data_IF_478533992732
#
_entry.id   IF_478533992732
#
_cell.length_a   1.000
_cell.length_b   1.000
_cell.length_c   1.000
_cell.angle_alpha   90.00
_cell.angle_beta   90.00
_cell.angle_gamma   90.00
#
_symmetry.space_group_name_H-M   'P 1'
#
loop_
_entity.id
_entity.type
_entity.pdbx_description
1 polymer ?
#
# COMPACT_ATOMS: atom_id res chain seq x y z
N UNK A 1 -22.23 10.51 -10.07
CA UNK A 1 -22.65 11.49 -10.97
C UNK A 1 -21.67 12.93 -11.58
N UNK A 2 -21.84 14.17 -10.54
CA UNK A 2 -20.94 14.94 -10.83
C UNK A 2 -19.22 14.54 -11.54
N UNK A 3 -18.95 14.11 -10.59
CA UNK A 3 -17.16 13.88 -10.68
C UNK A 3 -17.38 13.24 -12.32
N UNK A 4 -18.29 12.55 -12.58
CA UNK A 4 -18.09 11.56 -14.08
C UNK A 4 -18.42 12.29 -14.98
N UNK A 5 -19.51 13.65 -14.75
CA UNK A 5 -19.09 14.31 -15.83
C UNK A 5 -18.24 15.29 -16.20
N UNK A 6 -17.90 16.04 -14.93
CA UNK A 6 -16.63 16.47 -15.01
C UNK A 6 -15.46 16.06 -15.53
N UNK A 7 -15.60 14.47 -15.22
CA UNK A 7 -14.20 13.92 -15.89
C UNK A 7 -14.56 13.79 -17.60
N UNK A 8 -15.53 13.43 -17.68
CA UNK A 8 -16.11 13.51 -18.95
C UNK A 8 -16.18 14.79 -20.30
N UNK A 9 -15.89 16.32 -19.42
CA UNK A 9 -16.35 17.18 -20.03
C UNK A 9 -14.76 18.40 -20.51
N UNK A 10 -14.41 18.13 -18.94
CA UNK A 10 -13.15 18.54 -18.65
C UNK A 10 -11.79 18.25 -18.81
N UNK A 11 -11.61 16.44 -18.37
CA UNK A 11 -10.66 16.10 -19.05
C UNK A 11 -10.13 15.56 -20.82
N UNK A 12 -9.09 16.45 -21.29
CA UNK A 12 -9.38 15.84 -22.57
C UNK A 12 -8.71 14.41 -22.86
N UNK A 13 -9.41 13.71 -23.58
CA UNK A 13 -8.78 12.07 -23.33
C UNK A 13 -7.48 12.35 -23.90
N UNK A 14 -6.61 11.88 -23.09
CA UNK A 14 -5.23 11.89 -23.67
C UNK A 14 -5.02 10.43 -24.33
N UNK A 15 -5.62 9.43 -24.42
CA UNK A 15 -5.13 7.87 -25.45
C UNK A 15 -5.96 8.77 -27.05
N UNK A 16 -4.48 8.44 -27.79
CA UNK A 16 -4.58 8.59 -29.03
C UNK A 16 -5.89 7.27 -29.46
N UNK A 17 -6.22 7.93 -30.99
CA UNK A 17 -7.99 7.91 -31.41
C UNK A 17 -7.53 6.04 -31.77
N UNK A 18 -6.40 5.71 -32.46
CA UNK A 18 -5.94 4.72 -32.97
C UNK A 18 -5.65 3.51 -31.85
N UNK A 19 -5.52 3.75 -30.61
CA UNK A 19 -5.29 3.29 -29.56
C UNK A 19 -6.36 2.75 -28.76
N UNK A 20 -7.86 3.63 -29.14
CA UNK A 20 -8.80 3.30 -28.31
C UNK A 20 -9.52 2.16 -28.52
N UNK A 21 -10.59 2.02 -27.55
CA UNK A 21 -10.70 0.67 -27.16
C UNK A 21 -12.19 0.25 -27.50
N UNK A 22 -12.82 -0.43 -28.30
CA UNK A 22 -14.16 -0.92 -28.46
C UNK A 22 -14.67 -1.45 -26.88
N UNK A 23 -15.48 -0.53 -26.52
CA UNK A 23 -16.47 -0.75 -25.24
C UNK A 23 -16.80 -2.00 -25.47
N UNK A 24 -16.87 -2.26 -23.72
CA UNK A 24 -18.02 -3.53 -23.60
C UNK A 24 -17.74 -4.18 -22.34
N UNK A 25 -18.80 -4.81 -21.87
CA UNK A 25 -18.99 -5.71 -20.24
C UNK A 25 -17.69 -6.94 -20.59
N UNK A 26 -17.93 -8.07 -21.67
CA UNK A 26 -16.78 -8.72 -21.91
C UNK A 26 -15.35 -8.50 -22.70
N UNK A 27 -15.44 -7.38 -22.98
CA UNK A 27 -13.68 -6.87 -23.26
C UNK A 27 -13.08 -6.60 -22.09
N UNK A 28 -13.99 -5.76 -20.93
CA UNK A 28 -13.64 -5.32 -19.49
C UNK A 28 -13.32 -6.55 -18.64
N UNK A 29 -14.11 -7.99 -18.97
CA UNK A 29 -14.27 -9.35 -18.57
C UNK A 29 -12.49 -9.84 -18.56
N UNK A 30 -12.35 -9.87 -19.94
CA UNK A 30 -11.17 -10.19 -20.67
C UNK A 30 -9.76 -9.70 -20.10
N UNK A 31 -10.04 -8.20 -19.81
CA UNK A 31 -8.71 -7.59 -19.52
C UNK A 31 -8.41 -7.47 -18.40
N UNK A 32 -10.06 -7.94 -17.12
CA UNK A 32 -9.28 -7.97 -15.39
C UNK A 32 -8.60 -9.68 -15.52
N UNK A 33 -9.32 -11.01 -16.35
CA UNK A 33 -8.31 -11.85 -16.57
C UNK A 33 -7.15 -12.17 -16.92
N UNK A 34 -6.85 -11.33 -17.68
CA UNK A 34 -5.41 -10.97 -18.55
C UNK A 34 -4.37 -10.71 -17.33
N UNK A 35 -4.64 -9.16 -16.38
CA UNK A 35 -3.77 -8.54 -15.61
C UNK A 35 -4.03 -9.79 -13.83
N UNK A 36 -4.84 -10.35 -13.95
CA UNK A 36 -5.32 -11.55 -12.60
C UNK A 36 -4.39 -12.53 -12.92
N UNK A 37 -3.59 -13.14 -14.09
CA UNK A 37 -2.86 -13.70 -14.82
C UNK A 37 -1.73 -13.67 -14.38
N UNK A 38 -1.11 -12.48 -13.78
CA UNK A 38 0.05 -11.85 -13.39
C UNK A 38 0.29 -12.01 -11.96
N UNK A 39 1.31 -13.02 -11.43
CA UNK A 39 0.62 -13.37 -9.56
C UNK A 39 1.83 -12.70 -8.84
N UNK A 40 2.47 -11.64 -10.05
CA UNK A 40 3.03 -10.45 -9.06
C UNK A 40 2.31 -9.19 -8.62
N UNK A 41 1.06 -8.74 -9.63
CA UNK A 41 0.23 -8.38 -9.53
C UNK A 41 -0.48 -8.65 -8.64
N UNK A 42 -1.04 -9.97 -8.44
CA UNK A 42 -2.10 -10.85 -7.94
C UNK A 42 -1.56 -10.57 -6.41
N UNK A 43 -0.38 -10.60 -6.09
CA UNK A 43 0.58 -10.14 -4.74
C UNK A 43 0.31 -8.95 -4.28
N UNK A 44 0.36 -8.23 -5.43
CA UNK A 44 0.29 -6.76 -4.76
C UNK A 44 -1.31 -6.39 -4.69
N UNK A 45 -1.90 -6.91 -5.24
CA UNK A 45 -3.59 -6.88 -5.29
C UNK A 45 -4.00 -7.40 -3.05
N UNK A 46 -3.45 -8.79 -2.87
CA UNK A 46 -3.82 -9.20 -2.10
C UNK A 46 -3.40 -8.20 -0.86
N UNK A 47 -1.91 -8.02 -0.82
CA UNK A 47 -1.11 -7.47 -0.11
C UNK A 47 -2.27 -5.50 -0.02
N UNK A 48 -2.48 -5.07 -1.25
CA UNK A 48 -2.96 -4.10 -1.24
C UNK A 48 -4.54 -4.18 -0.17
N UNK A 49 -5.43 -5.23 -0.33
CA UNK A 49 -6.94 -5.84 0.38
C UNK A 49 -5.87 -5.94 1.97
N UNK A 50 -5.14 -6.76 2.24
CA UNK A 50 -4.97 -7.15 3.59
C UNK A 50 -4.31 -5.41 4.32
N UNK A 51 -3.98 -4.98 3.56
CA UNK A 51 -3.24 -3.04 4.33
C UNK A 51 -4.48 -2.26 4.25
N UNK A 52 -5.03 -2.30 3.08
CA UNK A 52 -6.65 -2.01 3.54
C UNK A 52 -7.60 -2.21 4.49
N UNK A 53 -7.42 -3.82 5.14
CA UNK A 53 -8.21 -4.54 6.07
C UNK A 53 -7.58 -3.53 7.31
N UNK A 54 -6.64 -3.65 7.61
CA UNK A 54 -6.01 -3.17 8.92
C UNK A 54 -6.47 -1.41 9.15
N UNK A 55 -5.95 -1.32 7.84
CA UNK A 55 -6.71 0.65 7.97
C UNK A 55 -8.24 1.06 8.36
N UNK A 56 -8.96 -0.02 7.67
CA UNK A 56 -10.27 0.43 7.63
C UNK A 56 -10.61 -0.26 9.31
N UNK A 57 -10.19 -1.28 9.89
CA UNK A 57 -10.30 -1.66 11.23
C UNK A 57 -9.95 -0.56 12.37
N UNK A 58 -8.41 -0.11 12.29
CA UNK A 58 -7.95 0.74 12.59
C UNK A 58 -9.21 2.41 13.15
N UNK A 59 -9.81 2.47 11.77
CA UNK A 59 -10.52 3.94 11.24
C UNK A 59 -11.83 3.61 12.16
N UNK A 60 -12.45 1.97 12.37
CA UNK A 60 -13.52 1.85 12.43
C UNK A 60 -13.76 1.60 14.29
N UNK A 61 -12.68 1.14 14.48
CA UNK A 61 -12.23 0.46 15.64
C UNK A 61 -11.65 1.92 16.95
N UNK A 62 -10.70 2.65 16.21
CA UNK A 62 -9.89 3.86 17.05
C UNK A 62 -11.23 4.54 17.87
N UNK A 63 -12.10 5.09 17.75
CA UNK A 63 -12.77 5.77 19.31
C UNK A 63 -13.71 4.87 19.91
N UNK A 64 -14.33 3.48 19.93
CA UNK A 64 -14.12 3.07 20.60
C UNK A 64 -13.15 2.65 21.66
N UNK A 65 -11.65 1.91 21.20
CA UNK A 65 -10.86 1.88 21.72
C UNK A 65 -10.18 2.93 22.67
N UNK A 66 -10.04 3.67 22.09
CA UNK A 66 -9.59 5.23 22.65
C UNK A 66 -10.53 5.74 23.73
N UNK A 67 -11.45 5.99 23.52
CA UNK A 67 -12.68 6.91 24.32
C UNK A 67 -13.72 5.91 24.99
N UNK A 68 -14.22 4.69 25.16
CA UNK A 68 -14.85 3.93 25.47
C UNK A 68 -13.91 2.87 26.28
N UNK A 69 -12.86 2.07 25.93
CA UNK A 69 -11.40 1.17 26.47
C UNK A 69 -10.68 2.52 27.01
N UNK A 70 -10.20 3.28 26.73
CA UNK A 70 -9.05 4.08 27.71
C UNK A 70 -9.55 5.59 28.31
N UNK A 71 -10.72 5.75 28.17
CA UNK A 71 -11.59 6.36 28.86
C UNK A 71 -11.20 7.98 27.89
N UNK A 72 -10.68 8.27 27.33
CA UNK A 72 -10.36 9.52 26.45
C UNK A 72 -11.40 10.33 26.38
N UNK A 73 -11.75 11.73 26.94
CA UNK A 73 -12.54 12.45 26.50
C UNK A 73 -12.63 13.12 25.18
N UNK A 74 -13.33 13.50 24.89
CA UNK A 74 -13.85 13.44 22.82
C UNK A 74 -12.38 14.61 22.13
N UNK A 75 -11.96 15.80 23.07
CA UNK A 75 -11.13 16.56 22.61
C UNK A 75 -9.73 16.25 22.54
N UNK A 76 -9.06 15.28 23.72
CA UNK A 76 -8.10 14.32 23.33
C UNK A 76 -7.82 13.46 22.10
N UNK A 77 -9.21 12.96 21.95
CA UNK A 77 -9.52 12.02 20.65
C UNK A 77 -9.54 12.35 19.67
N UNK A 78 -9.74 13.61 19.36
CA UNK A 78 -9.91 14.24 18.09
C UNK A 78 -8.22 14.77 17.91
N UNK A 79 -7.40 15.09 18.61
CA UNK A 79 -6.17 15.58 19.19
C UNK A 79 -5.04 14.21 18.13
N UNK A 80 -5.35 13.13 18.98
CA UNK A 80 -4.95 11.94 18.89
C UNK A 80 -5.32 11.89 17.46
N UNK A 81 -5.80 11.76 16.96
CA UNK A 81 -6.68 11.54 15.34
C UNK A 81 -6.28 12.59 14.24
N UNK A 82 -5.78 13.38 14.50
CA UNK A 82 -5.45 14.54 13.99
C UNK A 82 -3.95 14.41 13.56
N UNK A 83 -3.17 13.95 14.75
CA UNK A 83 -1.91 13.55 14.79
C UNK A 83 -1.29 12.65 14.39
N UNK A 84 -2.54 10.94 14.33
CA UNK A 84 -2.47 10.08 13.39
C UNK A 84 -1.87 10.28 11.78
N UNK A 85 -3.21 11.13 11.31
CA UNK A 85 -3.48 11.95 9.77
C UNK A 85 -1.97 12.30 9.75
N UNK A 86 -1.29 13.15 10.47
CA UNK A 86 -0.14 13.77 10.24
C UNK A 86 0.83 12.88 10.17
N UNK A 87 0.96 12.24 11.03
CA UNK A 87 2.52 10.65 10.95
C UNK A 87 2.16 10.04 9.52
N UNK A 88 0.73 9.50 9.05
CA UNK A 88 0.73 9.42 7.93
C UNK A 88 1.14 10.18 6.73
N UNK A 89 0.97 11.23 6.98
CA UNK A 89 1.32 12.20 5.92
C UNK A 89 2.78 12.18 5.91
N UNK A 90 3.91 12.27 6.98
CA UNK A 90 5.12 12.25 7.51
C UNK A 90 5.84 11.02 6.38
N UNK A 91 4.81 9.92 6.71
CA UNK A 91 5.36 9.04 6.18
C UNK A 91 5.77 8.64 4.86
N UNK A 92 4.34 8.95 3.94
CA UNK A 92 4.43 9.47 2.75
C UNK A 92 5.65 10.18 2.06
N UNK A 93 5.84 11.92 2.92
CA UNK A 93 6.95 12.63 2.35
C UNK A 93 8.50 12.03 2.96
N UNK A 94 8.25 11.04 3.94
CA UNK A 94 9.74 10.28 3.96
C UNK A 94 10.10 9.64 2.98
N UNK A 95 8.59 8.92 2.34
CA UNK A 95 9.14 7.75 1.11
C UNK A 95 9.65 8.61 0.12
N UNK A 96 9.17 9.85 -0.31
CA UNK A 96 9.33 10.58 -1.44
C UNK A 96 11.02 11.14 -1.44
N UNK A 97 11.13 10.97 -0.04
CA UNK A 97 12.60 11.61 0.22
C UNK A 97 13.89 10.19 -0.08
N UNK A 98 13.41 9.11 0.87
CA UNK A 98 14.25 8.17 0.79
C UNK A 98 13.87 7.02 -0.44
N UNK A 99 12.89 6.87 -1.08
CA UNK A 99 12.55 6.10 -2.02
C UNK A 99 13.68 6.30 -3.55
N UNK A 100 14.03 7.45 -3.58
CA UNK A 100 14.86 7.71 -4.90
C UNK A 100 16.29 7.37 -4.61
N UNK A 101 16.64 7.03 -3.39
CA UNK A 101 18.13 6.17 -3.07
C UNK A 101 17.88 5.22 -2.58
N UNK A 102 16.96 4.10 -1.88
CA UNK A 102 16.46 2.75 -1.47
C UNK A 102 16.24 1.65 -2.82
N UNK A 103 15.16 2.54 -3.30
CA UNK A 103 14.24 1.84 -4.27
C UNK A 103 12.93 1.59 -4.14
N UNK A 104 11.79 1.79 -4.77
CA UNK A 104 10.46 1.29 -4.45
C UNK A 104 10.41 0.08 -3.68
N UNK A 105 10.63 -1.09 -4.30
CA UNK A 105 10.16 -2.47 -3.79
C UNK A 105 10.82 -2.02 -2.24
N UNK A 106 12.13 -1.90 -1.89
CA UNK A 106 13.11 -2.02 -0.72
C UNK A 106 12.08 -1.12 -0.24
N UNK A 107 11.57 -0.37 -0.17
CA UNK A 107 10.53 0.70 0.31
C UNK A 107 9.42 0.07 0.90
N UNK A 108 9.00 -0.54 -0.05
CA UNK A 108 7.91 -1.21 0.00
C UNK A 108 7.88 -2.28 1.14
N UNK A 109 8.85 -3.35 0.90
CA UNK A 109 9.23 -4.32 1.53
C UNK A 109 9.37 -3.78 3.55
N UNK A 110 9.73 -3.23 3.19
CA UNK A 110 10.49 -2.25 4.62
C UNK A 110 9.18 -2.31 5.54
N UNK A 111 8.47 -1.01 4.32
CA UNK A 111 7.33 -0.44 5.36
C UNK A 111 6.12 -1.67 5.46
N UNK A 112 6.00 -2.71 4.87
CA UNK A 112 5.17 -3.85 5.01
C UNK A 112 5.72 -4.55 6.42
N UNK A 113 7.22 -4.76 6.06
CA UNK A 113 7.58 -5.99 7.88
C UNK A 113 7.16 -4.83 8.92
N UNK A 114 7.55 -3.36 8.75
CA UNK A 114 7.67 -2.29 9.87
C UNK A 114 6.04 -2.37 10.35
N UNK A 115 5.07 -2.44 9.42
CA UNK A 115 3.74 -2.38 9.24
C UNK A 115 3.09 -3.90 10.35
N UNK A 116 3.51 -4.27 9.91
CA UNK A 116 3.53 -6.39 10.47
C UNK A 116 4.37 -6.08 11.74
N UNK A 117 5.59 -5.73 12.32
CA UNK A 117 6.27 -6.42 13.96
C UNK A 117 5.24 -4.96 14.67
N UNK A 118 4.96 -3.40 14.54
CA UNK A 118 4.47 -2.94 14.91
C UNK A 118 2.87 -2.73 15.39
N UNK A 119 2.24 -4.28 14.32
CA UNK A 119 0.67 -4.13 14.87
C UNK A 119 0.78 -5.68 15.37
N UNK A 120 2.56 -6.36 15.29
CA UNK A 120 2.18 -7.29 16.32
C UNK A 120 2.52 -6.78 17.42
N UNK A 121 3.46 -6.11 17.66
CA UNK A 121 3.65 -5.08 18.96
C UNK A 121 2.79 -4.84 19.71
N UNK A 122 1.44 -4.03 18.79
CA UNK A 122 0.06 -3.63 19.36
C UNK A 122 -0.84 -4.72 20.01
N UNK A 123 -0.67 -5.63 19.40
CA UNK A 123 -1.46 -6.59 20.08
C UNK A 123 -1.01 -6.90 21.17
N UNK A 124 0.54 -8.16 21.08
CA UNK A 124 0.97 -8.04 22.25
C UNK A 124 0.95 -6.79 23.79
N UNK A 125 1.17 -5.32 23.19
CA UNK A 125 0.69 -4.52 24.50
C UNK A 125 -0.85 -4.75 24.94
N UNK A 126 -1.76 -4.39 24.01
CA UNK A 126 -3.27 -5.24 24.23
C UNK A 126 -3.48 -6.07 24.91
N UNK A 127 -2.84 -7.46 24.87
CA UNK A 127 -2.76 -8.55 25.59
C UNK A 127 -2.17 -8.61 27.15
N UNK A 128 -0.91 -7.86 27.42
CA UNK A 128 -0.26 -7.31 28.24
C UNK A 128 -0.88 -6.28 29.64
N UNK A 129 -2.11 -5.59 28.84
CA UNK A 129 -2.98 -4.47 29.62
C UNK A 129 -2.03 -3.54 29.42
N UNK A 130 -1.07 -3.29 28.66
CA UNK A 130 -0.09 -2.16 28.67
C UNK A 130 -0.60 -0.96 28.59
N UNK A 131 0.33 0.15 29.30
CA UNK A 131 -0.88 1.95 28.81
C UNK A 131 -0.82 2.69 27.64
N UNK A 132 -1.29 3.08 27.85
CA UNK A 132 -2.18 3.91 26.63
C UNK A 132 -1.21 4.16 25.33
N UNK A 133 0.08 5.02 25.97
CA UNK A 133 1.18 5.57 25.22
C UNK A 133 1.90 4.82 24.63
N UNK A 134 1.80 3.64 24.88
CA UNK A 134 2.36 2.34 23.83
C UNK A 134 1.49 2.05 22.90
N UNK A 135 0.39 2.13 23.00
CA UNK A 135 -0.98 1.42 22.03
C UNK A 135 -0.52 2.94 21.04
N UNK A 136 -0.53 4.41 21.64
CA UNK A 136 -0.55 5.39 20.65
C UNK A 136 0.95 5.51 20.00
N UNK A 137 1.73 5.26 20.27
CA UNK A 137 3.07 4.66 19.39
C UNK A 137 3.25 4.19 18.33
N UNK A 138 2.39 2.87 18.82
CA UNK A 138 2.70 1.77 17.83
C UNK A 138 1.44 1.87 16.93
N UNK A 139 0.62 2.95 17.25
CA UNK A 139 -0.40 2.93 15.97
C UNK A 139 0.02 3.80 14.89
N UNK A 140 0.85 4.88 15.63
CA UNK A 140 1.32 5.96 15.01
C UNK A 140 2.43 5.42 13.97
N UNK A 141 3.17 4.25 14.61
CA UNK A 141 3.93 3.75 13.72
C UNK A 141 3.51 2.47 12.45
N UNK A 142 2.58 2.22 12.69
CA UNK A 142 1.48 1.59 11.71
C UNK A 142 1.19 2.61 10.78
N UNK A 143 0.22 3.40 11.24
CA UNK A 143 0.29 4.23 9.99
C UNK A 143 1.20 5.63 8.94
N UNK A 144 2.18 5.62 9.91
CA UNK A 144 3.85 5.66 9.32
C UNK A 144 4.06 4.91 8.30
N UNK A 145 4.28 3.85 8.34
CA UNK A 145 4.60 2.90 7.62
C UNK A 145 2.80 2.42 6.48
N UNK A 146 2.39 2.43 6.63
CA UNK A 146 1.10 2.53 5.38
C UNK A 146 0.91 3.99 4.93
N UNK A 147 1.74 4.96 4.98
CA UNK A 147 2.01 6.47 4.11
C UNK A 147 3.12 6.30 3.27
N UNK A 148 4.08 4.95 3.64
CA UNK A 148 5.19 4.62 3.06
C UNK A 148 4.77 3.64 1.79
N UNK A 149 4.19 2.60 2.44
CA UNK A 149 3.82 1.74 1.47
C UNK A 149 2.99 2.16 0.40
N UNK A 150 1.63 2.98 0.65
CA UNK A 150 1.00 3.66 -0.22
C UNK A 150 1.07 3.63 -1.65
N UNK A 151 2.43 4.80 -1.88
CA UNK A 151 2.98 5.44 -3.59
C UNK A 151 3.63 4.17 -3.95
N UNK A 152 4.29 3.59 -3.06
CA UNK A 152 5.40 2.45 -3.65
C UNK A 152 4.24 1.40 -3.95
N UNK A 153 3.13 0.66 -3.55
CA UNK A 153 2.24 0.13 -3.88
C UNK A 153 1.43 0.00 -5.53
N UNK A 154 1.46 1.63 -5.56
CA UNK A 154 0.96 1.79 -6.63
C UNK A 154 1.73 1.76 -7.58
N UNK A 155 2.79 2.46 -7.23
CA UNK A 155 4.17 2.43 -8.93
C UNK A 155 4.48 0.94 -8.71
N UNK A 156 4.70 0.01 -7.82
CA UNK A 156 5.13 -1.18 -8.38
C UNK A 156 4.28 -2.31 -9.35
N UNK A 157 2.80 -1.70 -8.66
CA UNK A 157 1.59 -2.80 -9.69
C UNK A 157 1.38 -2.03 -11.34
N UNK A 158 1.92 -0.92 -11.08
CA UNK A 158 1.39 -0.54 -12.03
C UNK A 158 2.92 -0.49 -13.36
N UNK A 159 3.76 -0.54 -12.82
CA UNK A 159 5.40 -0.71 -13.53
C UNK A 159 5.38 -1.70 -14.46
N UNK A 160 4.63 -2.48 -14.53
CA UNK A 160 4.67 -4.08 -15.79
C UNK A 160 2.94 -3.89 -16.24
N UNK A 161 2.35 -2.78 -16.59
CA UNK A 161 0.88 -3.09 -16.68
C UNK A 161 0.87 -1.11 -17.63
N UNK A 162 1.69 -0.79 -18.54
CA UNK A 162 1.64 0.39 -19.12
C UNK A 162 0.33 0.51 -19.99
N UNK A 163 -0.14 -0.94 -20.98
CA UNK A 163 -1.08 -0.72 -21.90
C UNK A 163 -2.08 -0.34 -20.83
N UNK A 164 -2.26 -1.02 -19.83
CA UNK A 164 -3.53 -1.33 -19.15
C UNK A 164 -3.58 -0.50 -17.71
N UNK A 165 -2.88 0.35 -17.39
CA UNK A 165 -2.61 0.65 -16.52
C UNK A 165 -3.84 1.22 -15.62
N UNK A 166 -4.70 1.77 -16.32
CA UNK A 166 -6.11 1.88 -15.68
C UNK A 166 -6.95 0.64 -15.21
N UNK A 167 -7.04 -0.15 -16.08
CA UNK A 167 -7.40 -1.65 -15.49
C UNK A 167 -6.94 -2.27 -14.12
N UNK A 168 -5.37 -1.55 -14.28
CA UNK A 168 -4.55 -2.51 -13.40
C UNK A 168 -4.90 -1.38 -11.35
N UNK A 169 -4.96 -0.02 -11.65
CA UNK A 169 -5.32 0.98 -10.84
C UNK A 169 -6.45 0.49 -10.57
N UNK A 170 -7.60 0.40 -11.03
CA UNK A 170 -8.74 0.10 -10.80
C UNK A 170 -8.95 -1.05 -9.62
N UNK A 171 -8.28 -2.20 -10.04
CA UNK A 171 -8.31 -3.28 -9.65
C UNK A 171 -7.60 -3.49 -8.31
N UNK A 172 -6.37 -2.50 -8.27
CA UNK A 172 -5.83 -2.42 -6.82
C UNK A 172 -6.72 -1.40 -5.85
N UNK A 173 -7.12 -0.35 -6.21
CA UNK A 173 -8.26 0.36 -5.67
C UNK A 173 -9.02 -0.64 -5.09
N UNK A 174 -10.19 -1.51 -5.80
CA UNK A 174 -11.19 -2.48 -5.47
C UNK A 174 -10.65 -3.11 -4.30
N UNK A 175 -9.65 -3.94 -4.40
CA UNK A 175 -8.96 -4.54 -3.68
C UNK A 175 -8.70 -4.12 -2.06
N UNK A 176 -8.18 -2.74 -2.01
CA UNK A 176 -8.30 -1.87 -0.90
C UNK A 176 -9.10 -1.62 -0.35
N UNK A 177 -9.90 -1.11 -1.13
CA UNK A 177 -11.18 -0.67 -0.48
C UNK A 177 -12.71 -1.31 -0.51
N UNK A 178 -12.54 -2.11 -1.12
CA UNK A 178 -13.75 -3.62 -1.26
C UNK A 178 -13.79 -4.45 -0.25
N UNK A 179 -12.41 -5.33 0.29
CA UNK A 179 -12.22 -6.12 1.15
C UNK A 179 -12.05 -5.80 2.26
N UNK A 180 -11.07 -4.25 2.61
CA UNK A 180 -11.33 -3.91 4.21
C UNK A 180 -12.33 -3.64 4.17
N UNK A 181 -13.15 -2.57 4.06
CA UNK A 181 -14.62 -2.49 4.85
C UNK A 181 -15.68 -3.48 4.99
N UNK A 182 -15.41 -4.61 4.56
CA UNK A 182 -16.37 -6.08 4.69
C UNK A 182 -15.76 -6.71 5.36
N UNK A 183 -14.11 -7.27 6.14
CA UNK A 183 -13.85 -8.17 6.33
C UNK A 183 -13.68 -7.21 8.10
N UNK A 184 -13.18 -5.95 8.26
CA UNK A 184 -13.41 -5.08 9.52
C UNK A 184 -14.76 -5.82 10.73
N UNK A 185 -15.87 -5.14 10.23
CA UNK A 185 -16.69 -5.47 11.01
C UNK A 185 -17.23 -7.48 11.39
N UNK A 186 -17.14 -8.01 10.53
CA UNK A 186 -16.91 -9.53 10.32
C UNK A 186 -16.37 -10.02 11.61
N UNK A 187 -15.00 -9.44 11.64
CA UNK A 187 -13.99 -9.66 12.72
C UNK A 187 -14.14 -8.93 13.96
N UNK A 188 -14.88 -7.78 14.19
CA UNK A 188 -15.57 -6.99 15.23
C UNK A 188 -16.06 -8.08 16.45
N UNK A 189 -16.89 -9.16 16.00
CA UNK A 189 -18.53 -9.79 17.15
C UNK A 189 -17.53 -10.54 18.15
N UNK A 190 -16.26 -10.81 17.90
CA UNK A 190 -15.81 -11.99 19.11
C UNK A 190 -14.69 -11.60 20.64
N UNK A 191 -14.79 -9.67 20.33
CA UNK A 191 -14.18 -9.56 21.80
C UNK A 191 -14.50 -8.27 21.95
N UNK A 192 -13.28 -7.46 23.40
CA UNK A 192 -13.03 -5.78 23.57
C UNK A 192 -12.77 -5.35 22.14
N UNK A 193 -13.23 -3.89 21.79
CA UNK A 193 -12.86 -3.26 20.57
C UNK A 193 -11.18 -3.42 20.67
N UNK A 194 -10.51 -3.02 21.83
CA UNK A 194 -8.83 -2.95 21.60
C UNK A 194 -8.36 -4.84 21.34
N UNK A 195 -8.60 -5.25 21.87
CA UNK A 195 -8.43 -7.04 21.12
C UNK A 195 -8.22 -6.88 20.08
N UNK A 196 -10.04 -6.93 19.60
CA UNK A 196 -10.70 -7.25 17.79
C UNK A 196 -9.40 -6.07 16.92
N UNK A 197 -9.57 -5.12 17.25
CA UNK A 197 -8.52 -3.88 16.42
C UNK A 197 -7.17 -4.75 16.37
N UNK A 198 -6.51 -5.10 17.45
CA UNK A 198 -5.51 -5.53 17.36
C UNK A 198 -5.21 -6.92 16.70
N UNK A 199 -5.79 -7.93 17.31
CA UNK A 199 -5.54 -8.98 16.29
C UNK A 199 -5.99 -9.21 14.86
N UNK A 200 -7.23 -8.42 14.26
CA UNK A 200 -7.43 -7.90 12.55
C UNK A 200 -6.08 -7.43 12.32
N UNK A 201 -5.49 -6.19 12.91
CA UNK A 201 -4.80 -5.78 11.98
C UNK A 201 -3.08 -6.47 12.19
N UNK A 202 -2.95 -7.10 13.71
CA UNK A 202 -1.95 -8.08 13.39
C UNK A 202 -1.80 -9.22 12.19
N UNK A 203 -3.16 -9.74 12.18
CA UNK A 203 -3.26 -10.92 11.35
C UNK A 203 -3.16 -10.66 9.63
N UNK A 204 -3.90 -9.53 9.64
CA UNK A 204 -4.20 -9.10 8.17
C UNK A 204 -2.64 -8.70 7.29
N UNK A 205 -1.79 -8.02 8.60
CA UNK A 205 -0.20 -7.15 8.02
C UNK A 205 0.88 -8.44 7.93
N UNK A 206 0.42 -9.59 9.06
CA UNK A 206 1.20 -10.63 9.05
C UNK A 206 1.38 -11.07 7.51
N UNK A 207 -0.06 -11.84 7.18
CA UNK A 207 -0.58 -12.33 5.64
C UNK A 207 0.08 -11.12 4.12
N UNK A 208 0.33 -9.98 4.52
CA UNK A 208 0.45 -8.91 4.03
C UNK A 208 2.25 -9.29 3.77
N UNK A 209 2.63 -9.20 4.87
CA UNK A 209 4.10 -10.03 5.30
C UNK A 209 4.44 -10.93 4.54
N UNK A 210 3.96 -11.90 4.72
CA UNK A 210 4.64 -13.01 3.61
C UNK A 210 4.47 -13.47 2.66
N UNK A 211 3.19 -12.75 2.28
CA UNK A 211 3.09 -12.27 0.55
C UNK A 211 4.33 -11.62 0.10
N UNK A 212 4.62 -10.76 0.81
CA UNK A 212 5.73 -9.59 0.07
C UNK A 212 6.93 -10.60 0.24
N UNK A 213 7.50 -11.33 1.00
CA UNK A 213 8.13 -11.99 1.36
C UNK A 213 8.65 -13.51 0.65
N UNK A 214 7.52 -14.38 0.52
CA UNK A 214 7.38 -15.21 -0.54
C UNK A 214 7.63 -15.16 -1.66
N UNK A 215 7.14 -13.41 -2.77
CA UNK A 215 6.71 -13.63 -3.62
C UNK A 215 7.90 -12.09 -4.40
N UNK A 216 8.02 -11.16 -3.80
CA UNK A 216 8.18 -9.85 -3.92
C UNK A 216 9.51 -10.23 -3.68
N UNK A 217 10.67 -10.60 -2.72
CA UNK A 217 11.81 -10.34 -2.37
C UNK A 217 12.82 -11.64 -2.94
N UNK A 218 11.87 -12.54 -3.57
CA UNK A 218 12.99 -13.30 -4.33
C UNK A 218 13.46 -13.24 -5.59
N UNK A 219 12.55 -12.31 -5.88
CA UNK A 219 12.75 -11.68 -7.18
C UNK A 219 13.38 -10.73 -7.73
N UNK A 220 13.46 -9.89 -6.61
CA UNK A 220 14.93 -9.01 -6.28
C UNK A 220 16.44 -9.32 -6.38
N UNK A 221 16.13 -10.30 -5.81
CA UNK A 221 17.37 -11.38 -5.33
C UNK A 221 18.06 -11.80 -6.95
N UNK A 222 17.15 -12.35 -7.50
CA UNK A 222 17.17 -12.83 -9.02
C UNK A 222 17.82 -11.64 -9.85
N UNK A 223 17.07 -10.71 -9.62
CA UNK A 223 17.25 -9.43 -10.81
C UNK A 223 18.40 -8.65 -10.38
N UNK A 224 19.16 -8.84 -9.18
CA UNK A 224 20.46 -8.35 -8.74
C UNK A 224 21.52 -9.34 -8.95
N UNK A 225 21.07 -10.48 -9.00
CA UNK A 225 22.26 -11.17 -9.43
C UNK A 225 22.81 -11.55 -10.76
N UNK A 226 21.90 -11.46 -11.63
CA UNK A 226 21.61 -11.10 -13.46
C UNK A 226 22.29 -9.68 -13.96
N UNK A 227 22.13 -8.03 -13.02
CA UNK A 227 23.25 -7.31 -13.77
C UNK A 227 24.58 -8.06 -13.53
N UNK A 228 25.32 -8.31 -15.27
CA UNK A 228 26.69 -8.35 -15.05
C UNK A 228 27.42 -7.64 -13.96
N UNK A 229 28.60 -7.90 -13.31
CA UNK A 229 29.56 -7.45 -11.94
C UNK A 229 29.85 -6.51 -13.42
N UNK A 230 29.95 -5.34 -12.94
CA UNK A 230 30.59 -4.33 -13.96
C UNK A 230 32.02 -4.54 -13.20
N UNK A 231 33.23 -5.13 -14.32
CA UNK A 231 34.23 -5.20 -13.94
C UNK A 231 34.70 -3.44 -14.25
N UNK A 232 35.96 -3.20 -13.41
CA UNK A 232 36.44 -1.99 -13.42
C UNK A 232 37.01 -1.30 -14.88
N UNK A 233 36.66 -1.32 -15.77
CA UNK A 233 37.28 -1.28 -17.41
C UNK A 233 36.01 -0.59 -18.34
N UNK A 234 36.55 0.86 -18.69
CA UNK A 234 36.48 1.29 -20.12
C UNK A 234 36.37 2.49 -20.49
N UNK A 235 36.69 3.78 -19.65
CA UNK A 235 36.12 4.98 -20.23
C UNK A 235 37.36 5.12 -21.20
N UNK A 236 37.42 4.96 -22.60
CA UNK A 236 37.47 5.39 -23.73
C UNK A 236 36.71 5.02 -25.01
N UNK A 237 35.63 6.12 -25.52
CA UNK A 237 35.68 6.21 -26.87
C UNK A 237 34.41 6.33 -27.17
N UNK A 238 33.90 7.90 -26.66
CA UNK A 238 33.17 8.25 -27.35
C UNK A 238 33.47 9.37 -28.97
N UNK A 239 33.53 9.03 -29.92
CA UNK A 239 34.05 9.61 -31.20
C UNK A 239 33.22 10.36 -31.45
N UNK A 240 32.92 11.48 -31.42
CA UNK A 240 31.86 12.37 -31.90
C UNK A 240 32.02 12.19 -33.38
N UNK A 241 30.84 12.07 -34.25
CA UNK A 241 30.73 12.52 -35.83
C UNK A 241 30.52 13.75 -36.10
N UNK A 242 31.42 13.64 -37.02
CA UNK A 242 31.75 15.23 -37.42
C UNK A 242 30.61 15.57 -38.62
N UNK A 243 30.27 17.33 -37.95
CA UNK A 243 29.64 18.30 -38.64
C UNK A 243 30.03 18.39 -40.63
N UNK A 244 29.46 18.10 -41.47
CA UNK A 244 29.73 18.91 -42.47
C UNK A 244 29.29 20.05 -42.49
N UNK A 245 30.52 21.18 -43.55
CA UNK A 245 30.39 22.47 -43.86
C UNK A 245 29.06 23.20 -44.41
#
# INVERSE_FOLDING_TARGET
AALLAVAATLLPETLPADLRHPGGFGDTGRRFTVVLRDRLFVCYLLVGACTGTAFFTYLASISFVLQDGFHLGPRAFSAVFAANAVVAVLGSLCNRAVVRRAGPVRMYVAGTTATAVAALGLLLTVLAGAGLAVVLVLLALVLFCYGVISPNSSALALAGHGERAGTAAALLGMSAFAVGPVVAPLVSLGGSAETTMAVTMAAATAVAGVLVWTTVLPRLRRAGETAPAGGPGDRSTVKRPGVPR
#
